data_IF_190862308989
#
_entry.id   IF_190862308989
#
_cell.length_a   1.000
_cell.length_b   1.000
_cell.length_c   1.000
_cell.angle_alpha   90.00
_cell.angle_beta   90.00
_cell.angle_gamma   90.00
#
_symmetry.space_group_name_H-M   'P 1'
#
loop_
_entity.id
_entity.type
_entity.pdbx_description
1 polymer ?
#
# COMPACT_ATOMS: atom_id res chain seq x y z
N UNK A 1 0.74 3.72 1.47
CA UNK A 1 1.64 4.41 1.53
C UNK A 1 2.98 4.35 2.51
N UNK A 2 2.70 3.02 3.78
CA UNK A 2 3.81 2.79 4.22
C UNK A 2 4.53 1.75 3.68
N UNK A 3 4.52 1.00 2.82
CA UNK A 3 6.13 0.77 2.30
C UNK A 3 6.61 1.02 1.43
N UNK A 4 6.30 2.48 0.73
CA UNK A 4 6.84 3.21 0.65
C UNK A 4 7.61 3.84 0.87
N UNK A 5 7.45 4.55 2.44
CA UNK A 5 7.41 5.55 3.18
C UNK A 5 9.10 4.28 3.75
N UNK A 6 8.53 3.16 4.04
CA UNK A 6 9.56 2.76 4.37
C UNK A 6 11.51 2.04 3.80
N UNK A 7 11.07 2.59 2.44
CA UNK A 7 12.15 2.97 1.37
C UNK A 7 13.25 4.19 2.10
N UNK A 8 12.64 5.35 2.43
CA UNK A 8 13.44 6.35 3.22
C UNK A 8 14.34 5.80 4.08
N UNK A 9 14.13 4.62 4.81
CA UNK A 9 15.00 3.94 5.80
C UNK A 9 15.97 3.08 5.31
N UNK A 10 15.45 2.31 4.05
CA UNK A 10 16.61 1.78 3.36
C UNK A 10 17.54 2.29 2.31
N UNK A 11 17.29 3.94 2.18
CA UNK A 11 17.94 4.57 1.15
C UNK A 11 19.14 5.13 1.94
N UNK A 12 18.97 5.39 3.31
CA UNK A 12 19.41 5.79 4.29
C UNK A 12 20.75 4.87 4.82
N UNK A 13 19.90 3.68 4.56
CA UNK A 13 20.66 2.62 5.27
C UNK A 13 21.50 1.98 4.15
N UNK A 14 21.35 1.55 3.31
CA UNK A 14 22.15 1.15 2.36
C UNK A 14 23.13 2.79 1.22
N UNK A 15 22.81 4.03 1.97
CA UNK A 15 23.54 4.85 1.05
C UNK A 15 23.04 5.03 -0.28
N UNK A 16 22.23 4.98 -0.88
CA UNK A 16 21.57 5.00 -2.07
C UNK A 16 21.30 5.95 -2.63
N UNK A 17 21.79 6.50 -3.81
CA UNK A 17 22.01 7.78 -4.92
C UNK A 17 20.73 8.11 -5.17
N UNK A 18 20.73 8.98 -5.34
CA UNK A 18 19.40 9.47 -6.03
C UNK A 18 19.36 9.31 -7.49
N UNK A 19 20.42 9.22 -8.23
CA UNK A 19 20.39 8.72 -9.22
C UNK A 19 20.08 7.66 -9.75
N UNK A 20 20.19 6.62 -8.52
CA UNK A 20 19.99 5.20 -8.46
C UNK A 20 18.15 5.36 -8.76
N UNK A 21 17.68 6.09 -7.98
CA UNK A 21 16.08 6.08 -7.35
C UNK A 21 15.52 6.70 -8.80
N UNK A 22 15.78 7.78 -9.63
CA UNK A 22 15.72 8.17 -10.30
C UNK A 22 15.66 7.52 -11.70
N UNK A 23 16.80 6.43 -11.84
CA UNK A 23 16.95 5.64 -13.17
C UNK A 23 15.65 4.66 -13.13
N UNK A 24 15.70 4.03 -12.01
CA UNK A 24 14.39 3.03 -11.14
C UNK A 24 13.11 3.81 -11.36
N UNK A 25 12.79 4.78 -11.11
CA UNK A 25 11.85 5.47 -11.50
C UNK A 25 11.41 5.73 -12.80
N UNK A 26 12.11 6.32 -13.44
CA UNK A 26 11.90 6.91 -15.19
C UNK A 26 12.04 5.47 -15.81
N UNK A 27 12.09 4.62 -15.63
CA UNK A 27 12.31 3.29 -16.39
C UNK A 27 11.55 2.54 -16.13
N UNK A 28 10.30 2.78 -15.55
CA UNK A 28 9.29 2.04 -15.45
C UNK A 28 8.62 0.90 -15.91
N UNK A 29 8.49 1.58 -17.38
CA UNK A 29 8.05 0.72 -18.47
C UNK A 29 8.96 -0.38 -19.33
N UNK A 30 9.97 -0.43 -18.83
CA UNK A 30 11.05 -1.37 -19.51
C UNK A 30 11.26 -2.60 -18.91
N UNK A 31 10.31 -2.77 -17.62
CA UNK A 31 10.97 -4.28 -17.14
C UNK A 31 9.89 -5.40 -17.20
N UNK A 32 9.46 -6.30 -18.01
CA UNK A 32 8.71 -6.85 -18.35
C UNK A 32 8.77 -8.48 -17.33
N UNK A 33 8.09 -8.49 -17.14
CA UNK A 33 7.96 -9.60 -15.35
C UNK A 33 7.71 -11.11 -16.05
N UNK A 34 7.59 -11.13 -16.96
CA UNK A 34 7.36 -12.40 -17.76
C UNK A 34 8.39 -13.66 -17.22
N UNK A 35 9.56 -13.67 -17.49
CA UNK A 35 10.26 -14.64 -17.08
C UNK A 35 11.98 -14.46 -16.83
N UNK A 36 12.86 -13.31 -16.15
CA UNK A 36 13.73 -12.89 -15.62
C UNK A 36 13.33 -12.08 -14.31
N UNK A 37 13.90 -12.45 -12.97
CA UNK A 37 13.82 -11.93 -11.93
C UNK A 37 14.55 -10.29 -12.41
N UNK A 38 13.68 -9.94 -11.65
CA UNK A 38 12.87 -8.31 -12.04
C UNK A 38 14.65 -7.29 -11.29
N UNK A 39 15.01 -8.07 -10.26
CA UNK A 39 16.30 -7.48 -9.42
C UNK A 39 17.47 -7.77 -10.56
N UNK A 40 17.73 -8.46 -11.10
CA UNK A 40 18.73 -8.91 -12.49
C UNK A 40 18.44 -7.54 -13.64
N UNK A 41 17.50 -7.80 -13.73
CA UNK A 41 16.82 -6.78 -15.25
C UNK A 41 17.25 -5.29 -14.23
N UNK A 42 16.77 -4.88 -12.96
CA UNK A 42 16.83 -3.80 -12.30
C UNK A 42 19.04 -3.29 -12.47
N UNK A 43 19.41 -4.12 -12.15
CA UNK A 43 21.25 -4.13 -12.48
C UNK A 43 21.63 -3.65 -13.44
N UNK A 44 20.72 -4.67 -14.29
CA UNK A 44 21.09 -4.39 -15.57
C UNK A 44 20.77 -3.09 -16.66
N UNK A 45 20.27 -2.70 -16.02
CA UNK A 45 19.59 -1.52 -16.23
C UNK A 45 20.01 -0.14 -15.86
N UNK A 46 20.37 0.00 -14.40
CA UNK A 46 21.57 0.90 -13.55
C UNK A 46 22.65 1.26 -14.77
N UNK A 47 23.19 -0.10 -14.87
CA UNK A 47 24.57 -0.34 -15.65
C UNK A 47 24.62 0.32 -16.60
N UNK A 48 23.80 -0.11 -17.29
CA UNK A 48 23.13 0.56 -18.75
C UNK A 48 23.35 1.78 -18.95
N UNK A 49 22.96 2.50 -17.34
CA UNK A 49 22.49 3.89 -17.77
C UNK A 49 23.77 4.81 -16.82
N UNK A 50 24.39 4.05 -16.93
CA UNK A 50 26.21 4.49 -16.72
C UNK A 50 26.17 4.38 -14.88
N UNK A 51 25.92 3.47 -14.06
CA UNK A 51 25.86 3.82 -12.65
C UNK A 51 26.95 2.43 -12.37
N UNK A 52 28.19 2.98 -11.94
CA UNK A 52 29.13 1.89 -11.91
C UNK A 52 28.61 0.50 -11.41
N UNK A 53 29.26 -0.51 -11.37
CA UNK A 53 28.81 -1.81 -10.76
C UNK A 53 29.20 -1.69 -9.17
N UNK A 54 30.41 -1.09 -9.08
CA UNK A 54 30.87 -0.77 -7.40
C UNK A 54 29.75 -0.44 -6.79
N UNK A 55 29.26 0.87 -6.84
CA UNK A 55 27.97 0.94 -5.89
C UNK A 55 26.77 0.37 -6.30
N UNK A 56 26.43 -0.54 -7.31
CA UNK A 56 25.27 -1.45 -6.98
C UNK A 56 25.58 -2.69 -6.52
N UNK A 57 26.97 -3.35 -6.00
CA UNK A 57 27.15 -4.80 -5.70
C UNK A 57 26.87 -4.39 -4.02
N UNK A 58 27.11 -3.13 -3.79
CA UNK A 58 26.51 -3.34 -2.12
C UNK A 58 25.32 -3.20 -1.69
N UNK A 59 24.28 -3.08 -2.84
CA UNK A 59 22.59 -3.37 -2.64
C UNK A 59 22.16 -4.48 -3.10
N UNK A 60 21.15 -5.21 -1.95
CA UNK A 60 20.76 -6.60 -2.06
C UNK A 60 20.18 -6.05 -3.16
N UNK A 61 19.62 -7.66 -4.10
CA UNK A 61 19.04 -7.55 -5.27
C UNK A 61 17.28 -7.13 -4.41
N UNK A 62 17.03 -7.88 -3.17
CA UNK A 62 15.75 -7.87 -3.00
C UNK A 62 15.55 -6.37 -2.43
N UNK A 63 16.11 -5.39 -1.89
CA UNK A 63 16.05 -3.66 -1.88
C UNK A 63 16.12 -3.23 -2.59
N UNK A 64 16.37 -3.71 -3.89
CA UNK A 64 16.29 -2.69 -5.53
C UNK A 64 14.80 -3.29 -5.85
N UNK A 65 14.70 -4.62 -5.91
CA UNK A 65 12.92 -4.97 -6.56
C UNK A 65 12.00 -4.14 -5.40
N UNK A 66 12.44 -4.54 -4.00
CA UNK A 66 11.12 -3.95 -3.52
C UNK A 66 11.45 -2.08 -3.55
N UNK A 67 12.31 -1.93 -3.45
CA UNK A 67 11.98 -0.19 -4.03
C UNK A 67 11.52 0.24 -5.30
N UNK A 68 11.53 -0.68 -6.38
CA UNK A 68 10.96 -0.73 -7.53
C UNK A 68 9.51 -0.80 -7.20
N UNK A 69 8.85 -2.28 -6.82
CA UNK A 69 7.54 -2.02 -6.57
C UNK A 69 6.92 -1.51 -5.72
N UNK A 70 7.37 -1.12 -4.61
CA UNK A 70 6.70 0.10 -4.12
C UNK A 70 6.81 1.58 -4.65
N UNK A 71 7.77 1.77 -5.61
CA UNK A 71 7.58 3.31 -6.19
C UNK A 71 6.87 2.96 -7.20
N UNK A 72 6.45 1.75 -7.91
CA UNK A 72 5.64 1.61 -8.90
C UNK A 72 4.18 1.34 -8.61
N UNK A 73 3.88 1.03 -6.89
CA UNK A 73 2.71 0.89 -6.65
C UNK A 73 2.05 -0.44 -6.90
N UNK A 74 3.08 -1.59 -7.60
CA UNK A 74 2.51 -2.86 -7.56
C UNK A 74 3.06 -3.55 -6.47
N UNK A 75 3.56 -3.15 -5.42
CA UNK A 75 3.84 -3.78 -4.49
C UNK A 75 2.76 -5.04 -3.89
N UNK A 76 1.63 -4.81 -3.84
CA UNK A 76 0.49 -5.79 -3.32
C UNK A 76 -0.01 -6.72 -4.40
N UNK A 77 -0.10 -6.20 -5.49
CA UNK A 77 0.06 -7.05 -6.63
C UNK A 77 0.76 -8.29 -6.88
N UNK A 78 2.46 -8.09 -6.44
CA UNK A 78 3.35 -8.35 -6.85
C UNK A 78 3.20 -10.14 -5.71
N UNK A 79 2.61 -9.99 -4.59
CA UNK A 79 1.84 -11.01 -3.37
C UNK A 79 1.26 -11.35 -4.10
N UNK A 80 -0.09 -10.91 -4.86
CA UNK A 80 -1.14 -11.85 -4.83
C UNK A 80 -0.86 -13.63 -6.11
N UNK A 81 0.33 -12.70 -7.25
CA UNK A 81 0.87 -13.70 -7.80
C UNK A 81 1.33 -14.82 -7.10
N UNK A 82 1.40 -14.60 -5.60
CA UNK A 82 2.36 -15.50 -5.51
C UNK A 82 1.54 -17.26 -5.04
N UNK A 83 1.83 -18.39 -5.24
CA UNK A 83 0.97 -19.29 -5.37
C UNK A 83 0.66 -19.20 -4.11
N UNK A 84 1.61 -18.97 -2.56
CA UNK A 84 0.93 -19.12 -1.35
C UNK A 84 -0.65 -17.83 -1.00
N UNK A 85 -0.85 -17.35 -2.11
CA UNK A 85 -1.87 -16.01 -1.81
C UNK A 85 -2.87 -15.64 -2.86
N UNK A 86 -2.60 -16.61 -4.31
CA UNK A 86 -3.16 -16.55 -4.92
C UNK A 86 -4.85 -16.28 -4.93
N UNK A 87 -5.41 -17.26 -3.92
CA UNK A 87 -6.48 -17.64 -3.58
C UNK A 87 -7.23 -16.26 -1.98
N UNK A 88 -6.39 -15.26 -2.46
CA UNK A 88 -6.74 -14.37 -1.47
C UNK A 88 -6.65 -13.10 -1.89
N UNK A 89 -7.87 -12.21 -1.26
CA UNK A 89 -7.74 -10.44 -1.38
C UNK A 89 -7.05 -10.22 -1.65
N UNK A 90 -6.60 -8.99 -2.31
CA UNK A 90 -5.60 -7.95 -2.05
C UNK A 90 -5.63 -7.04 -0.83
N UNK A 91 -6.82 -6.81 -0.03
CA UNK A 91 -6.79 -6.07 0.83
C UNK A 91 -6.40 -7.10 2.18
N UNK A 92 -7.07 -8.00 1.97
CA UNK A 92 -6.47 -9.44 3.63
C UNK A 92 -5.13 -9.19 3.02
N UNK A 93 -3.88 -9.63 2.35
CA UNK A 93 -2.62 -9.29 2.21
C UNK A 93 -2.23 -8.42 2.63
N UNK A 94 -2.25 -7.01 2.32
CA UNK A 94 -2.32 -5.74 2.69
C UNK A 94 -2.14 -5.68 4.15
N UNK A 95 -3.98 -6.08 5.01
CA UNK A 95 -4.12 -6.01 6.29
C UNK A 95 -2.86 -6.89 7.16
N UNK A 96 -2.91 -7.75 6.69
CA UNK A 96 -2.03 -8.93 7.28
C UNK A 96 -0.77 -9.18 7.08
N UNK A 97 -0.43 -8.77 6.50
CA UNK A 97 1.34 -7.92 5.95
C UNK A 97 1.74 -6.68 6.94
N UNK A 98 1.04 -6.12 6.89
CA UNK A 98 1.50 -4.73 7.99
C UNK A 98 1.29 -5.62 9.51
N UNK A 99 0.26 -5.73 9.88
CA UNK A 99 0.28 -6.55 11.09
C UNK A 99 1.40 -7.54 11.39
N UNK A 100 1.31 -8.73 10.57
CA UNK A 100 2.74 -9.49 10.85
C UNK A 100 4.23 -8.82 10.17
N UNK A 101 4.36 -8.16 9.46
CA UNK A 101 5.64 -7.35 9.71
C UNK A 101 5.93 -6.48 9.81
N UNK A 102 5.26 -5.16 9.16
CA UNK A 102 5.55 -3.90 9.44
C UNK A 102 5.74 -3.42 10.96
N UNK A 103 4.23 -3.70 11.75
CA UNK A 103 3.65 -3.57 12.67
C UNK A 103 3.52 -4.14 14.48
N UNK A 104 4.49 -5.08 13.90
CA UNK A 104 4.30 -6.78 14.38
C UNK A 104 5.41 -6.36 15.48
N UNK A 105 4.92 -6.45 16.91
CA UNK A 105 5.71 -6.23 18.29
C UNK A 105 6.93 -7.15 18.07
N UNK A 106 6.72 -7.97 17.08
CA UNK A 106 7.62 -9.65 17.49
C UNK A 106 8.40 -9.79 16.81
N UNK A 107 9.83 -10.28 17.05
CA UNK A 107 11.07 -10.61 15.83
C UNK A 107 10.93 -11.94 14.98
N UNK A 108 10.38 -12.73 15.32
CA UNK A 108 10.21 -13.81 15.00
C UNK A 108 9.22 -14.37 13.99
N UNK A 109 9.56 -14.62 12.99
CA UNK A 109 8.32 -15.35 12.35
C UNK A 109 7.34 -16.92 12.91
N UNK A 110 7.41 -17.15 13.74
CA UNK A 110 7.01 -18.24 14.34
C UNK A 110 5.30 -17.91 14.20
N UNK A 111 4.55 -18.78 13.77
CA UNK A 111 2.91 -18.55 13.57
C UNK A 111 2.39 -17.55 12.85
N UNK A 112 3.64 -17.25 11.44
CA UNK A 112 3.02 -15.71 11.28
C UNK A 112 3.30 -16.23 9.63
N UNK A 113 2.67 -17.08 8.74
CA UNK A 113 2.82 -16.99 7.19
C UNK A 113 3.09 -16.21 6.31
N UNK A 114 2.38 -15.31 6.57
CA UNK A 114 2.70 -14.21 5.56
C UNK A 114 3.77 -13.48 6.04
N UNK A 115 4.88 -13.21 7.37
CA UNK A 115 5.87 -12.42 7.53
C UNK A 115 6.70 -14.13 7.23
N UNK A 116 6.69 -14.77 6.94
CA UNK A 116 7.70 -16.21 6.30
C UNK A 116 7.45 -15.93 4.70
N UNK A 117 6.41 -15.71 4.17
CA UNK A 117 6.67 -15.39 2.92
C UNK A 117 7.11 -14.22 2.57
N UNK A 118 6.73 -13.25 3.43
CA UNK A 118 7.52 -11.50 3.26
C UNK A 118 9.27 -12.00 3.29
N UNK A 119 9.33 -13.13 4.29
CA UNK A 119 11.07 -12.77 4.75
C UNK A 119 11.74 -13.66 3.35
N UNK A 120 11.06 -14.78 3.01
CA UNK A 120 11.43 -15.47 2.05
C UNK A 120 11.63 -14.20 0.46
N UNK A 121 10.92 -13.63 0.31
CA UNK A 121 10.72 -12.82 -0.76
C UNK A 121 11.95 -11.43 -0.94
N UNK A 122 12.14 -10.86 0.51
CA UNK A 122 12.36 -9.84 0.78
C UNK A 122 13.57 -10.13 2.41
N UNK A 123 14.22 -10.93 1.79
CA UNK A 123 15.14 -11.43 3.33
C UNK A 123 16.14 -10.07 3.37
N UNK A 124 16.70 -9.38 3.19
CA UNK A 124 17.51 -8.13 3.71
C UNK A 124 16.55 -6.79 3.73
N UNK A 125 14.96 -6.56 3.71
CA UNK A 125 14.25 -5.89 3.89
C UNK A 125 13.60 -5.84 5.51
N UNK A 126 13.64 -7.73 5.31
CA UNK A 126 13.00 -8.13 6.32
C UNK A 126 14.09 -7.82 7.56
N UNK A 127 15.36 -8.33 7.27
CA UNK A 127 16.15 -7.69 8.92
C UNK A 127 16.31 -6.55 8.61
N UNK A 128 15.99 -5.41 7.92
CA UNK A 128 16.02 -4.05 8.32
C UNK A 128 14.59 -3.78 9.26
N UNK A 129 13.58 -4.51 8.76
CA UNK A 129 12.26 -4.17 9.60
C UNK A 129 12.56 -4.94 10.85
N UNK A 130 12.99 -6.13 11.10
CA UNK A 130 13.88 -6.85 11.91
C UNK A 130 14.53 -5.91 12.93
N UNK A 131 15.97 -5.08 12.61
CA UNK A 131 16.77 -4.23 13.20
C UNK A 131 16.14 -2.79 13.74
N UNK A 132 15.57 -2.60 13.05
CA UNK A 132 14.77 -1.51 13.35
C UNK A 132 14.21 -1.15 14.87
N UNK A 133 13.37 -2.57 15.07
CA UNK A 133 12.69 -2.93 16.20
C UNK A 133 13.39 -3.52 17.41
N UNK A 134 14.71 -3.68 16.92
CA UNK A 134 15.70 -4.12 18.50
C UNK A 134 15.57 -3.58 19.28
N UNK A 135 15.65 -2.68 19.31
CA UNK A 135 15.42 -1.20 20.94
C UNK A 135 14.26 -0.88 21.31
N UNK A 136 13.45 -0.32 20.28
CA UNK A 136 11.75 -0.14 20.19
C UNK A 136 10.72 -0.95 19.05
N UNK A 137 10.07 -1.99 20.25
CA UNK A 137 9.38 -2.60 19.12
C UNK A 137 8.19 -1.60 18.06
N UNK A 138 8.09 -0.46 18.42
CA UNK A 138 6.95 0.56 17.81
C UNK A 138 7.60 1.74 17.23
N UNK A 139 9.05 1.69 17.18
CA UNK A 139 10.18 2.45 16.56
C UNK A 139 9.42 2.08 15.47
N UNK A 140 9.81 1.36 14.41
CA UNK A 140 9.34 1.53 13.11
C UNK A 140 7.46 1.86 12.50
N UNK A 141 6.94 2.04 13.49
CA UNK A 141 5.74 2.19 12.97
C UNK A 141 5.58 3.71 13.90
N UNK A 142 6.16 4.42 14.36
CA UNK A 142 6.36 5.93 14.59
C UNK A 142 7.00 6.39 13.84
N UNK A 143 8.14 5.61 13.61
CA UNK A 143 8.63 6.56 12.50
C UNK A 143 8.40 6.78 11.25
N UNK A 144 7.59 6.45 10.65
CA UNK A 144 7.02 5.88 9.41
C UNK A 144 5.62 7.00 9.29
N UNK A 145 5.08 7.04 10.63
CA UNK A 145 4.05 8.03 10.81
C UNK A 145 4.36 9.46 11.22
N UNK A 146 5.40 9.42 11.21
CA UNK A 146 6.24 11.05 11.42
C UNK A 146 6.86 11.16 10.45
N UNK A 147 7.15 10.51 9.81
CA UNK A 147 7.90 10.84 7.88
C UNK A 147 6.62 11.30 7.29
N UNK A 148 5.23 10.50 7.42
CA UNK A 148 3.90 10.63 6.73
C UNK A 148 3.86 12.09 6.93
N UNK A 149 3.45 12.24 8.47
CA UNK A 149 2.65 13.68 9.17
C UNK A 149 3.67 14.68 8.56
N UNK A 150 4.81 14.47 8.05
CA UNK A 150 5.73 15.81 7.80
C UNK A 150 5.91 16.14 6.78
N UNK A 151 5.58 14.89 5.42
CA UNK A 151 5.51 15.53 4.32
C UNK A 151 4.14 15.94 3.86
N UNK A 152 3.29 15.31 4.90
CA UNK A 152 2.01 16.11 4.56
C UNK A 152 1.58 17.42 4.52
N UNK A 153 2.36 17.89 5.80
CA UNK A 153 2.33 18.90 6.24
C UNK A 153 2.98 20.11 5.27
N UNK A 154 3.92 19.59 4.71
CA UNK A 154 4.81 20.34 3.81
C UNK A 154 3.92 20.49 2.27
N UNK A 155 3.26 19.42 2.24
CA UNK A 155 1.80 19.47 0.81
C UNK A 155 1.28 20.30 1.30
N UNK A 156 0.74 20.24 2.78
CA UNK A 156 -1.02 21.40 2.66
C UNK A 156 -0.08 22.49 2.64
N UNK A 157 1.13 22.87 3.20
CA UNK A 157 1.36 23.89 3.44
C UNK A 157 1.82 24.52 1.96
N UNK A 158 2.54 23.70 0.97
CA UNK A 158 2.60 24.38 -0.14
C UNK A 158 0.84 24.69 -1.31
N UNK A 159 0.19 23.52 -0.75
CA UNK A 159 -1.24 24.57 -1.45
C UNK A 159 -1.90 25.13 -1.12
N UNK A 160 -1.79 25.60 0.75
CA UNK A 160 -2.48 26.24 1.37
C UNK A 160 -1.79 27.88 0.70
N UNK A 161 -0.45 28.03 0.34
CA UNK A 161 0.48 29.41 0.19
C UNK A 161 -0.08 29.24 -1.43
N UNK A 162 -0.64 28.31 -1.81
CA UNK A 162 -1.11 29.35 -3.32
C UNK A 162 -2.61 28.87 -3.66
N UNK A 163 -3.57 29.03 -2.36
CA UNK A 163 -4.73 29.27 -1.82
C UNK A 163 -6.21 28.01 -2.27
N UNK A 164 -5.73 27.07 -2.32
CA UNK A 164 -6.02 25.46 -2.65
C UNK A 164 -6.98 25.24 -0.94
N UNK A 165 -8.32 25.40 -1.35
CA UNK A 165 -9.15 24.90 -0.23
C UNK A 165 -8.90 22.99 -0.22
N UNK A 166 -7.91 22.53 1.02
CA UNK A 166 -7.76 21.21 0.80
C UNK A 166 -8.52 20.40 2.40
N UNK A 167 -8.52 19.27 2.10
CA UNK A 167 -8.62 18.19 2.97
C UNK A 167 -8.36 17.13 2.94
N UNK A 168 -7.64 16.48 3.95
CA UNK A 168 -7.04 15.08 3.87
C UNK A 168 -7.73 14.37 4.79
N UNK A 169 -7.98 12.91 3.90
CA UNK A 169 -8.39 11.69 4.37
C UNK A 169 -7.45 10.33 4.44
N UNK A 170 -6.51 9.88 5.23
CA UNK A 170 -5.83 9.29 4.95
C UNK A 170 -4.59 9.55 4.50
N UNK A 171 -4.58 9.17 3.50
CA UNK A 171 -2.96 9.06 2.63
C UNK A 171 -3.77 9.91 1.35
N UNK A 172 -4.74 10.57 1.09
CA UNK A 172 -5.33 11.31 0.02
C UNK A 172 -5.50 12.96 0.36
N UNK A 173 -5.54 13.54 -0.88
CA UNK A 173 -5.44 14.78 -0.54
C UNK A 173 -6.85 15.32 -1.28
N UNK A 174 -7.84 15.70 -1.02
CA UNK A 174 -9.00 16.18 -1.48
C UNK A 174 -9.22 18.00 -1.56
N UNK A 175 -8.90 18.22 -2.85
CA UNK A 175 -8.78 19.63 -3.54
C UNK A 175 -10.12 20.00 -3.71
N UNK A 176 -10.89 21.00 -2.77
CA UNK A 176 -11.91 21.49 -2.88
C UNK A 176 -12.23 22.71 -3.83
N UNK A 177 -13.34 22.81 -4.82
CA UNK A 177 -13.77 23.85 -5.29
C UNK A 177 -12.90 24.42 -6.40
N UNK A 178 -12.53 23.20 -7.39
CA UNK A 178 -11.17 23.70 -8.45
C UNK A 178 -12.37 24.49 -9.51
N UNK A 179 -12.48 25.98 -9.26
CA UNK A 179 -13.02 26.68 -11.05
C UNK A 179 -13.18 25.75 -11.84
N UNK A 180 -13.53 25.59 -12.60
CA UNK A 180 -13.28 24.52 -13.69
C UNK A 180 -13.08 25.19 -14.79
N UNK A 181 -12.36 26.29 -14.90
CA UNK A 181 -11.85 27.08 -15.71
C UNK A 181 -10.19 27.29 -15.46
N UNK A 182 -9.54 26.03 -15.18
CA UNK A 182 -8.17 26.09 -14.46
C UNK A 182 -7.79 24.68 -14.76
N UNK A 183 -7.31 24.23 -15.97
CA UNK A 183 -7.32 23.03 -16.70
C UNK A 183 -5.79 22.42 -16.09
N UNK A 184 -5.20 23.33 -15.13
CA UNK A 184 -3.85 22.71 -14.66
C UNK A 184 -3.93 22.34 -13.30
N UNK A 185 -4.67 22.36 -12.73
CA UNK A 185 -4.99 22.38 -10.98
C UNK A 185 -4.52 20.59 -10.69
N UNK A 186 -5.13 19.93 -11.20
CA UNK A 186 -4.69 18.75 -10.46
C UNK A 186 -3.24 18.11 -10.63
N UNK A 187 -3.23 19.12 -12.32
CA UNK A 187 -1.12 17.90 -12.91
C UNK A 187 -0.52 18.95 -11.44
N UNK A 188 -0.87 20.32 -11.27
CA UNK A 188 -0.12 20.63 -10.24
C UNK A 188 -0.16 20.45 -9.05
N UNK A 189 -1.49 20.13 -8.29
CA UNK A 189 -0.92 19.63 -7.49
C UNK A 189 -0.40 17.98 -7.31
N UNK A 190 -0.50 17.67 -8.27
CA UNK A 190 0.43 16.24 -8.14
C UNK A 190 1.71 16.41 -8.44
N UNK A 191 2.01 17.53 -9.22
CA UNK A 191 3.65 18.20 -9.18
C UNK A 191 4.05 18.58 -7.59
N UNK A 192 3.41 19.36 -7.25
CA UNK A 192 3.71 19.36 -5.50
C UNK A 192 3.94 18.16 -4.95
N UNK A 193 2.77 17.47 -5.03
CA UNK A 193 2.80 16.04 -4.18
C UNK A 193 4.76 15.34 -4.74
N UNK A 194 4.66 15.09 -5.39
CA UNK A 194 5.55 14.56 -6.23
C UNK A 194 6.83 15.16 -5.41
N UNK A 195 6.91 16.70 -6.26
CA UNK A 195 7.80 17.16 -5.76
C UNK A 195 8.38 17.03 -4.13
N UNK A 196 7.19 16.96 -2.93
CA UNK A 196 7.27 16.77 -1.93
C UNK A 196 8.00 15.25 -1.50
N UNK A 197 7.41 14.50 -1.87
CA UNK A 197 8.33 12.94 -1.92
C UNK A 197 9.98 13.13 -3.14
N UNK A 198 9.90 13.64 -3.58
CA UNK A 198 11.00 13.21 -4.37
C UNK A 198 12.47 14.06 -3.38
N UNK A 199 12.35 15.28 -2.54
CA UNK A 199 12.50 15.80 -2.04
C UNK A 199 13.47 14.95 -0.81
N UNK A 200 12.64 13.83 -0.17
CA UNK A 200 12.55 13.02 0.68
C UNK A 200 13.31 11.82 -0.04
N UNK A 201 13.80 11.28 -1.36
CA UNK A 201 14.05 10.67 -2.24
C UNK A 201 13.24 9.75 -2.36
N UNK A 202 11.97 9.88 -2.14
CA UNK A 202 10.57 8.72 -2.17
C UNK A 202 10.36 9.22 -4.07
N UNK A 203 9.55 8.43 -4.40
CA UNK A 203 8.79 8.23 -6.10
C UNK A 203 7.81 7.78 -6.35
N UNK A 204 6.40 8.48 -5.41
CA UNK A 204 5.22 8.10 -5.59
C UNK A 204 4.37 7.81 -6.58
N UNK A 205 3.61 6.60 -6.95
CA UNK A 205 2.75 6.63 -7.72
C UNK A 205 1.23 7.43 -7.16
N UNK A 206 1.03 8.72 -7.85
CA UNK A 206 -0.19 9.46 -7.84
C UNK A 206 -1.06 9.38 -8.36
N UNK A 207 -2.77 8.55 -8.08
CA UNK A 207 -3.52 8.71 -8.50
C UNK A 207 -4.55 9.94 -8.54
N UNK A 208 -5.32 10.34 -9.93
CA UNK A 208 -5.97 11.05 -9.52
C UNK A 208 -7.43 11.06 -9.90
N UNK A 209 -8.33 10.82 -8.58
CA UNK A 209 -9.86 10.67 -8.77
C UNK A 209 -10.29 12.09 -8.90
N UNK A 210 -11.26 12.16 -9.90
CA UNK A 210 -12.72 13.04 -9.93
C UNK A 210 -13.68 12.69 -8.93
N UNK A 211 -14.52 13.41 -8.22
CA UNK A 211 -15.29 13.30 -7.63
C UNK A 211 -16.60 14.13 -8.13
N UNK A 212 -17.47 14.10 -9.13
CA UNK A 212 -18.83 15.17 -9.23
C UNK A 212 -19.87 14.66 -8.35
N UNK A 213 -20.35 15.49 -7.95
CA UNK A 213 -21.89 15.55 -7.25
C UNK A 213 -22.33 14.46 -7.81
N UNK A 214 -22.41 14.06 -9.31
CA UNK A 214 -23.57 13.00 -9.56
C UNK A 214 -23.15 11.37 -9.58
N UNK A 215 -21.11 11.64 -9.68
CA UNK A 215 -20.95 10.03 -9.17
C UNK A 215 -20.97 9.74 -7.46
N UNK A 216 -20.84 11.11 -6.83
CA UNK A 216 -20.98 10.74 -5.52
C UNK A 216 -22.67 10.54 -4.93
N UNK A 217 -23.24 10.79 -5.62
CA UNK A 217 -24.79 10.26 -5.68
C UNK A 217 -24.95 9.26 -5.82
N UNK A 218 -24.34 8.79 -7.55
CA UNK A 218 -24.36 7.12 -7.96
C UNK A 218 -24.28 6.18 -6.90
N UNK A 219 -22.87 6.83 -6.25
CA UNK A 219 -22.04 5.61 -5.57
C UNK A 219 -22.65 5.45 -4.03
N UNK A 220 -23.64 6.37 -3.45
CA UNK A 220 -24.23 6.92 -2.33
C UNK A 220 -25.44 5.62 -2.42
N UNK A 221 -26.09 6.13 -4.00
CA UNK A 221 -27.28 4.88 -4.07
C UNK A 221 -26.88 3.63 -4.25
N UNK A 222 -25.81 3.06 -5.06
CA UNK A 222 -25.42 1.95 -5.06
C UNK A 222 -24.71 1.70 -3.40
N UNK A 223 -24.36 2.00 -2.65
CA UNK A 223 -24.09 1.57 -1.07
C UNK A 223 -25.49 1.21 -0.52
N UNK A 224 -26.61 1.97 -0.93
CA UNK A 224 -27.92 1.47 -0.21
C UNK A 224 -28.52 0.60 -0.74
N UNK A 225 -28.00 0.07 -2.02
CA UNK A 225 -28.42 -0.90 -2.71
C UNK A 225 -28.21 -2.20 -2.33
N UNK A 226 -26.81 -2.08 -2.04
CA UNK A 226 -25.53 -2.86 -1.76
C UNK A 226 -26.00 -3.51 0.02
N UNK A 227 -26.65 -2.17 0.90
CA UNK A 227 -26.84 -2.53 2.05
C UNK A 227 -28.75 -3.45 2.25
N UNK A 228 -28.99 -2.88 1.38
CA UNK A 228 -30.32 -3.59 0.87
C UNK A 228 -30.59 -5.14 0.57
N UNK A 229 -29.44 -5.60 -0.22
CA UNK A 229 -29.08 -6.92 -0.44
C UNK A 229 -28.25 -7.65 0.56
N UNK A 230 -27.58 -7.24 1.53
CA UNK A 230 -26.71 -7.55 2.38
C UNK A 230 -28.16 -7.75 3.61
N UNK A 231 -28.75 -7.24 4.01
CA UNK A 231 -30.16 -7.02 5.12
C UNK A 231 -30.78 -7.84 4.69
N UNK A 232 -31.38 -8.45 3.59
CA UNK A 232 -32.02 -9.11 2.81
C UNK A 232 -31.48 -11.02 3.10
N UNK A 233 -29.92 -10.84 2.90
CA UNK A 233 -29.60 -12.29 2.70
C UNK A 233 -29.27 -12.27 4.64
N UNK A 234 -29.04 -11.07 5.56
CA UNK A 234 -29.07 -11.69 6.97
C UNK A 234 -30.79 -12.30 7.07
N UNK A 235 -31.18 -11.40 6.79
CA UNK A 235 -33.06 -11.74 7.06
C UNK A 235 -32.87 -13.50 6.36
N UNK A 236 -32.60 -13.76 5.68
CA UNK A 236 -32.65 -15.36 4.85
C UNK A 236 -31.98 -16.22 5.59
N UNK A 237 -30.77 -15.96 6.43
CA UNK A 237 -30.00 -16.52 7.24
C UNK A 237 -30.31 -16.69 8.24
N UNK A 238 -31.24 -15.51 9.08
CA UNK A 238 -31.98 -15.86 10.53
C UNK A 238 -33.61 -16.35 10.30
N UNK A 239 -33.97 -17.12 8.98
CA UNK A 239 -34.93 -18.00 8.43
C UNK A 239 -34.54 -19.26 8.73
N UNK A 240 -33.62 -19.26 7.74
CA UNK A 240 -32.47 -20.50 8.24
C UNK A 240 -32.04 -20.80 9.20
N UNK A 241 -31.97 -19.98 10.09
CA UNK A 241 -31.59 -20.46 11.47
C UNK A 241 -32.20 -20.87 12.24
N UNK A 242 -33.43 -20.81 12.11
CA UNK A 242 -34.84 -21.23 12.67
C UNK A 242 -35.37 -22.45 12.66
N UNK A 243 -35.06 -22.60 11.05
CA UNK A 243 -35.15 -24.30 10.72
C UNK A 243 -34.63 -24.95 11.04
N UNK A 244 -34.58 -26.02 12.16
CA UNK A 244 -33.45 -27.12 12.82
C UNK A 244 -33.66 -28.18 12.01
N UNK A 245 -34.44 -28.60 11.01
CA UNK A 245 -34.26 -29.10 9.76
C UNK A 245 -33.52 -29.04 8.36
N UNK A 246 -33.10 -28.06 8.54
CA UNK A 246 -32.57 -27.72 7.11
C UNK A 246 -30.97 -27.70 7.57
N UNK A 247 -30.62 -28.19 6.42
CA UNK A 247 -29.14 -28.91 6.25
C UNK A 247 -27.70 -27.56 6.77
N UNK A 248 -28.41 -26.29 6.26
CA UNK A 248 -27.09 -25.40 6.77
C UNK A 248 -27.86 -24.52 8.26
N UNK A 249 -28.59 -24.79 8.64
CA UNK A 249 -29.44 -24.36 10.17
C UNK A 249 -27.73 -24.03 11.24
N UNK A 250 -26.99 -24.83 11.29
CA UNK A 250 -26.08 -24.54 12.23
C UNK A 250 -25.02 -23.58 11.77
N UNK A 251 -24.28 -23.37 10.02
CA UNK A 251 -23.64 -22.50 9.85
C UNK A 251 -24.35 -20.95 9.45
N UNK A 252 -25.75 -20.69 9.80
CA UNK A 252 -26.36 -19.86 9.44
C UNK A 252 -26.48 -19.46 10.95
N UNK A 253 -26.22 -19.83 12.10
CA UNK A 253 -26.57 -19.51 13.48
C UNK A 253 -24.86 -19.11 13.65
N UNK A 254 -23.96 -19.83 13.04
CA UNK A 254 -22.44 -19.38 13.62
C UNK A 254 -22.37 -18.14 12.75
N UNK A 255 -22.64 -17.80 11.70
CA UNK A 255 -22.35 -16.83 10.74
C UNK A 255 -23.14 -15.65 11.54
N UNK A 256 -25.04 -15.73 12.08
CA UNK A 256 -24.89 -14.56 12.58
C UNK A 256 -24.12 -14.27 14.28
N UNK A 257 -23.71 -15.15 14.64
CA UNK A 257 -23.60 -14.70 15.86
C UNK A 257 -21.98 -13.65 15.76
N UNK A 258 -21.13 -14.30 14.66
CA UNK A 258 -20.00 -13.52 14.00
C UNK A 258 -20.36 -12.18 13.77
N UNK A 259 -21.13 -11.87 13.29
CA UNK A 259 -21.77 -10.69 12.78
C UNK A 259 -22.21 -9.41 13.79
N UNK A 260 -22.91 -10.52 14.96
CA UNK A 260 -23.26 -9.86 16.22
C UNK A 260 -22.25 -9.49 17.24
N UNK A 261 -21.23 -10.49 17.22
CA UNK A 261 -20.05 -10.43 17.81
C UNK A 261 -18.69 -9.28 17.11
N UNK A 262 -19.22 -8.67 15.94
CA UNK A 262 -18.56 -7.56 14.80
C UNK A 262 -16.88 -8.90 15.00
N UNK A 263 -16.94 -10.18 14.63
CA UNK A 263 -15.92 -10.63 14.51
C UNK A 263 -15.58 -11.33 13.19
N UNK A 264 -16.62 -10.97 12.03
CA UNK A 264 -16.62 -11.37 10.48
C UNK A 264 -17.29 -10.16 9.92
N UNK A 265 -16.10 -9.49 9.17
CA UNK A 265 -16.31 -8.39 8.33
C UNK A 265 -17.07 -9.77 6.72
N UNK A 266 -18.33 -9.00 6.43
CA UNK A 266 -18.89 -9.84 5.16
C UNK A 266 -18.31 -9.11 4.03
N UNK A 267 -17.47 -10.10 3.41
CA UNK A 267 -16.78 -9.42 2.08
C UNK A 267 -17.61 -10.20 0.87
N UNK A 268 -18.68 -9.36 0.51
CA UNK A 268 -19.32 -10.06 -0.51
C UNK A 268 -18.40 -9.81 -2.03
#
# INVERSE_FOLDING_TARGET
SHPLLFNKLIIERYNINKNILHILYNNISIIDNSYYSVSKQLCKLLVNSGIKKEKIANIPNDILEYIYNTSKGIFWDDFTRLDEFKRLLRSHIKVTLFREVFYSKALTTKGKDFAKVFKKKYPSVYKLVKESKKSDRTYLANEMMKIESSLFRNILTKLYAKRFRVLTIHDAIIVLDVKANTQCVPELVQSIIEKEYQYIGLFPNVSIDYYSTENVKKELQQEEQDMKEINQLIDSFKVIAKDESHPRCQTCRDILKKLEDGTSEIYI
#
